data_IF_336025240039
#
_entry.id   IF_336025240039
#
_cell.length_a   1.000
_cell.length_b   1.000
_cell.length_c   1.000
_cell.angle_alpha   90.00
_cell.angle_beta   90.00
_cell.angle_gamma   90.00
#
_symmetry.space_group_name_H-M   'P 1'
#
loop_
_entity.id
_entity.type
_entity.pdbx_description
1 polymer ?
#
# COMPACT_ATOMS: atom_id res chain seq x y z
N UNK A 1 4.40 11.81 2.44
CA UNK A 1 5.63 11.31 3.28
C UNK A 1 6.09 9.86 2.91
N UNK A 2 7.19 9.56 2.48
CA UNK A 2 7.12 8.19 2.02
C UNK A 2 8.29 7.18 3.33
N UNK A 3 7.92 6.80 4.29
CA UNK A 3 8.27 5.95 5.29
C UNK A 3 9.35 4.19 4.51
N UNK A 4 10.31 4.06 4.93
CA UNK A 4 11.23 3.06 4.48
C UNK A 4 12.04 2.34 5.30
N UNK A 5 12.18 1.33 5.46
CA UNK A 5 13.10 0.30 6.08
C UNK A 5 13.44 -0.50 5.16
N UNK A 6 14.66 -1.00 5.19
CA UNK A 6 15.23 -1.88 4.79
C UNK A 6 15.91 -2.84 5.12
N UNK A 7 16.21 -4.08 4.89
CA UNK A 7 16.63 -5.50 5.71
C UNK A 7 17.37 -6.28 5.00
N UNK A 8 18.33 -6.63 4.91
CA UNK A 8 19.39 -7.84 4.33
C UNK A 8 19.47 -9.31 5.30
N UNK A 9 19.60 -10.41 4.53
CA UNK A 9 19.07 -11.46 5.70
C UNK A 9 18.96 -12.91 4.81
N UNK A 10 19.06 -14.34 5.26
CA UNK A 10 18.58 -15.00 5.14
C UNK A 10 17.45 -15.20 4.48
N UNK A 11 17.18 -16.35 3.55
CA UNK A 11 15.27 -16.90 3.63
C UNK A 11 14.65 -16.69 5.19
N UNK A 12 15.33 -17.34 6.06
CA UNK A 12 14.83 -17.94 7.40
C UNK A 12 14.32 -16.78 8.20
N UNK A 13 15.08 -16.11 7.85
CA UNK A 13 15.04 -14.08 8.60
C UNK A 13 14.29 -13.55 8.21
N UNK A 14 14.23 -13.50 6.70
CA UNK A 14 12.93 -12.84 5.69
C UNK A 14 11.57 -13.78 5.89
N UNK A 15 11.28 -14.50 5.87
CA UNK A 15 10.10 -15.37 6.25
C UNK A 15 9.61 -15.16 7.89
N UNK A 16 10.84 -15.57 9.19
CA UNK A 16 10.21 -15.00 10.31
C UNK A 16 9.90 -13.49 10.53
N UNK A 17 10.68 -12.68 9.88
CA UNK A 17 10.48 -10.97 9.84
C UNK A 17 9.01 -10.72 9.16
N UNK A 18 8.83 -11.25 8.01
CA UNK A 18 7.32 -11.23 7.20
C UNK A 18 6.60 -11.44 8.18
N UNK A 19 6.23 -12.88 9.23
CA UNK A 19 5.33 -12.97 9.28
C UNK A 19 5.25 -12.33 10.86
N UNK A 20 6.01 -11.71 11.54
CA UNK A 20 5.87 -10.70 12.96
C UNK A 20 5.29 -9.21 11.99
N UNK A 21 6.15 -8.84 10.97
CA UNK A 21 5.16 -7.94 10.45
C UNK A 21 3.57 -7.75 10.24
N UNK A 22 3.24 -8.97 9.42
CA UNK A 22 2.07 -8.90 9.33
C UNK A 22 1.25 -9.84 10.86
N UNK A 23 1.45 -10.04 11.71
CA UNK A 23 0.98 -10.04 12.58
C UNK A 23 0.90 -8.61 13.62
N UNK A 24 1.84 -7.69 13.57
CA UNK A 24 1.81 -6.25 14.14
C UNK A 24 1.24 -5.73 13.33
N UNK A 25 1.17 -6.03 11.88
CA UNK A 25 -0.08 -5.05 11.13
C UNK A 25 -1.42 -5.29 11.48
N UNK A 26 -1.58 -6.46 11.65
CA UNK A 26 -3.31 -7.12 12.04
C UNK A 26 -3.62 -6.42 13.24
N UNK A 27 -2.83 -6.32 14.26
CA UNK A 27 -2.46 -5.91 15.74
C UNK A 27 -2.71 -4.45 15.81
N UNK A 28 -2.61 -3.40 14.85
CA UNK A 28 -2.39 -2.50 14.69
C UNK A 28 -1.23 -1.60 15.48
N UNK A 29 -0.33 -2.36 15.61
CA UNK A 29 1.03 -2.12 16.15
C UNK A 29 2.20 -2.20 14.99
N UNK A 30 1.95 -2.52 13.84
CA UNK A 30 2.92 -2.04 13.26
C UNK A 30 3.98 -0.27 12.94
N UNK A 31 4.99 -0.57 13.43
CA UNK A 31 5.67 0.95 12.94
C UNK A 31 6.43 0.90 12.13
N UNK A 32 6.63 1.89 11.04
CA UNK A 32 7.54 2.22 10.30
C UNK A 32 8.04 3.78 10.21
N UNK A 33 10.29 3.63 10.83
CA UNK A 33 10.46 4.83 11.27
C UNK A 33 9.58 5.52 11.96
N UNK A 34 9.31 4.76 13.23
CA UNK A 34 8.79 5.64 14.28
C UNK A 34 7.10 5.85 13.98
N UNK A 35 6.92 5.75 12.92
CA UNK A 35 4.96 5.84 12.27
C UNK A 35 4.24 5.01 12.42
N UNK A 36 3.30 4.57 13.20
CA UNK A 36 2.27 3.85 13.59
C UNK A 36 1.29 3.63 11.87
N UNK A 37 1.50 2.35 11.04
CA UNK A 37 0.59 2.01 10.41
C UNK A 37 -0.80 2.40 10.86
N UNK A 38 -1.81 3.14 10.26
CA UNK A 38 -3.13 2.62 10.41
C UNK A 38 -3.87 2.55 9.06
N UNK A 39 -4.44 1.35 9.16
CA UNK A 39 -5.43 0.52 8.24
C UNK A 39 -6.90 0.77 8.81
N UNK A 40 -7.38 1.64 7.57
CA UNK A 40 -8.94 1.81 8.34
C UNK A 40 -9.43 0.35 8.17
N UNK A 41 -10.86 0.04 8.91
CA UNK A 41 -11.89 -1.34 9.06
C UNK A 41 -12.61 -1.42 8.49
N UNK A 42 -13.21 0.22 7.82
CA UNK A 42 -14.40 0.37 7.44
C UNK A 42 -14.52 0.21 5.82
N UNK A 43 -12.81 0.19 4.78
CA UNK A 43 -12.62 0.72 3.64
C UNK A 43 -12.41 -0.81 2.83
N UNK A 44 -12.39 -0.58 2.06
CA UNK A 44 -12.20 -1.84 0.78
C UNK A 44 -10.30 -1.51 1.05
N UNK A 45 -9.50 -2.37 0.58
CA UNK A 45 -8.44 -2.65 0.78
C UNK A 45 -7.89 -3.71 -0.38
N UNK A 46 -6.98 -2.65 -1.39
CA UNK A 46 -6.14 -3.04 -2.99
C UNK A 46 -5.35 -3.45 -2.65
N UNK A 47 -5.11 -5.19 -2.89
CA UNK A 47 -3.50 -6.03 -2.69
C UNK A 47 -3.31 -6.63 -3.63
N UNK A 48 -2.03 -6.42 -3.94
CA UNK A 48 -1.49 -6.93 -5.14
C UNK A 48 0.26 -7.23 -4.77
N UNK A 49 0.13 -8.27 -5.77
CA UNK A 49 1.34 -9.49 -5.57
C UNK A 49 1.92 -9.40 -6.69
N UNK A 50 3.16 -9.22 -7.13
CA UNK A 50 4.02 -9.26 -8.10
C UNK A 50 5.52 -9.94 -8.23
N UNK A 51 5.66 -11.10 -8.54
CA UNK A 51 6.87 -11.76 -8.94
C UNK A 51 7.75 -11.88 -9.92
N UNK A 52 8.61 -11.47 -9.85
CA UNK A 52 9.09 -11.25 -10.76
C UNK A 52 10.69 -12.48 -10.62
N UNK A 53 11.35 -13.07 -11.62
CA UNK A 53 12.34 -13.83 -11.39
C UNK A 53 13.41 -14.13 -12.84
N UNK A 54 14.51 -14.44 -12.72
CA UNK A 54 14.61 -14.15 -13.81
C UNK A 54 16.77 -15.04 -14.14
N UNK A 55 17.64 -15.25 -14.42
CA UNK A 55 18.71 -16.04 -14.81
C UNK A 55 19.55 -15.47 -13.47
N UNK A 56 19.52 -13.76 -13.25
CA UNK A 56 19.89 -12.95 -12.31
C UNK A 56 19.61 -13.11 -11.13
N UNK A 57 18.52 -12.73 -10.85
CA UNK A 57 17.92 -12.02 -9.25
C UNK A 57 16.33 -12.75 -9.83
N UNK A 58 15.74 -12.68 -8.27
CA UNK A 58 13.94 -13.06 -8.10
C UNK A 58 13.53 -11.39 -6.91
N UNK A 59 12.58 -11.44 -6.99
CA UNK A 59 11.88 -10.52 -6.76
C UNK A 59 10.25 -10.74 -6.26
N UNK A 60 10.09 -10.65 -5.09
CA UNK A 60 8.59 -10.59 -4.67
C UNK A 60 7.72 -9.37 -4.13
N UNK A 61 6.98 -8.57 -4.76
CA UNK A 61 6.67 -7.17 -4.04
C UNK A 61 4.95 -7.45 -3.38
N UNK A 62 4.75 -7.52 -2.23
CA UNK A 62 3.50 -7.32 -1.76
C UNK A 62 2.97 -6.41 -1.58
N UNK A 63 1.95 -5.26 -2.15
CA UNK A 63 1.19 -4.44 -1.49
C UNK A 63 -0.04 -4.53 -1.26
N UNK A 64 -0.37 -3.67 0.11
CA UNK A 64 -1.53 -3.37 0.60
C UNK A 64 -1.58 -1.94 0.67
N UNK A 65 -3.32 -1.13 -0.41
CA UNK A 65 -2.97 0.28 -0.38
C UNK A 65 -4.50 0.71 -0.02
N UNK A 66 -4.98 1.64 0.41
CA UNK A 66 -6.12 1.82 1.11
C UNK A 66 -6.21 4.17 0.59
N UNK A 67 -7.89 3.71 0.94
CA UNK A 67 -8.17 5.45 0.93
C UNK A 67 -8.48 5.89 1.69
N UNK A 68 -7.34 6.83 2.53
CA UNK A 68 -7.68 7.45 3.79
C UNK A 68 -8.82 8.42 4.23
N UNK A 69 -9.51 9.14 2.59
CA UNK A 69 -10.54 10.43 2.41
C UNK A 69 -11.02 9.42 1.05
N UNK A 70 -12.83 9.27 1.07
CA UNK A 70 -13.32 9.22 -0.09
C UNK A 70 -13.33 10.53 -0.60
N UNK A 71 -12.28 10.82 -2.00
CA UNK A 71 -12.82 11.72 -2.72
C UNK A 71 -13.79 11.80 -3.36
N UNK A 72 -14.43 12.64 -3.01
CA UNK A 72 -15.83 13.21 -3.99
C UNK A 72 -15.50 13.15 -5.17
N UNK A 73 -15.57 12.65 -6.12
CA UNK A 73 -15.20 13.17 -7.51
C UNK A 73 -16.00 14.26 -7.93
N UNK A 74 -15.29 15.66 -7.91
CA UNK A 74 -16.18 16.65 -8.30
C UNK A 74 -16.79 16.47 -9.93
N UNK A 75 -17.85 16.64 -9.75
CA UNK A 75 -18.80 16.94 -11.21
C UNK A 75 -17.87 17.93 -12.36
N UNK A 76 -17.45 17.22 -12.95
CA UNK A 76 -16.89 17.78 -14.05
C UNK A 76 -17.70 19.09 -14.19
N UNK A 77 -18.24 20.36 -14.36
CA UNK A 77 -18.98 21.33 -14.88
C UNK A 77 -19.05 20.90 -16.36
N UNK A 78 -20.42 20.61 -16.54
CA UNK A 78 -20.92 20.88 -18.39
C UNK A 78 -20.25 21.87 -18.81
N UNK A 79 -19.48 22.01 -19.64
CA UNK A 79 -19.78 23.64 -20.54
C UNK A 79 -20.60 23.56 -21.10
N UNK A 80 -21.78 25.09 -20.81
CA UNK A 80 -22.62 25.49 -21.62
C UNK A 80 -22.07 26.59 -22.68
N UNK A 81 -22.19 25.43 -23.58
CA UNK A 81 -21.68 26.19 -24.74
C UNK A 81 -23.42 27.26 -25.36
N UNK A 82 -22.83 28.91 -25.04
CA UNK A 82 -24.28 29.63 -25.55
C UNK A 82 -23.56 30.01 -26.96
N UNK A 83 -24.63 29.69 -27.56
CA UNK A 83 -25.47 29.85 -29.00
C UNK A 83 -25.95 31.81 -28.48
N UNK A 84 -25.03 32.36 -28.96
CA UNK A 84 -25.87 33.66 -29.40
C UNK A 84 -25.55 33.70 -30.78
N UNK A 85 -27.00 34.17 -31.15
CA UNK A 85 -27.68 34.51 -32.62
C UNK A 85 -27.51 35.77 -32.95
#
# INVERSE_FOLDING_TARGET
MKYKEGYVGTRKECIGFMGELFTKLFKGQLTVEDVQVEIPEDKELDYKVKYENDEMEGQLAVKISWMNAEIEEEEEPEEQEEEED
#
